data_IF_257188277178
#
_entry.id   IF_257188277178
#
_cell.length_a   1.000
_cell.length_b   1.000
_cell.length_c   1.000
_cell.angle_alpha   90.00
_cell.angle_beta   90.00
_cell.angle_gamma   90.00
#
_symmetry.space_group_name_H-M   'P 1'
#
loop_
_entity.id
_entity.type
_entity.pdbx_description
1 polymer ?
#
# COMPACT_ATOMS: atom_id res chain seq x y z
N UNK A 1 -9.11 11.82 -0.23
CA UNK A 1 -8.75 11.24 -1.45
C UNK A 1 -8.12 9.74 -0.73
N UNK A 2 -8.65 8.44 -2.57
CA UNK A 2 -8.29 7.24 -2.13
C UNK A 2 -7.10 6.86 -1.37
N UNK A 3 -6.09 7.43 -2.16
CA UNK A 3 -4.81 6.85 -1.36
C UNK A 3 -4.00 7.71 -0.12
N UNK A 4 -4.22 8.50 0.41
CA UNK A 4 -4.19 8.84 1.71
C UNK A 4 -5.19 7.92 2.60
N UNK A 5 -6.27 7.64 3.05
CA UNK A 5 -7.37 7.07 3.35
C UNK A 5 -6.26 5.42 3.77
N UNK A 6 -5.66 4.94 2.40
CA UNK A 6 -5.43 3.58 2.48
C UNK A 6 -4.13 3.58 2.68
N UNK A 7 -3.52 4.67 3.05
CA UNK A 7 -2.32 4.87 3.46
C UNK A 7 -1.96 4.53 4.91
N UNK A 8 -2.92 5.71 5.59
CA UNK A 8 -3.84 6.10 7.19
C UNK A 8 -3.73 4.72 8.06
N UNK A 9 -4.52 3.57 7.11
CA UNK A 9 -5.17 2.09 7.28
C UNK A 9 -3.45 1.57 7.18
N UNK A 10 -2.31 1.77 6.56
CA UNK A 10 -1.78 0.93 6.82
C UNK A 10 -0.44 1.30 7.95
N UNK A 11 -0.42 2.65 7.92
CA UNK A 11 0.59 2.96 9.37
C UNK A 11 -0.35 2.74 10.19
N UNK A 12 -1.55 2.76 10.59
CA UNK A 12 -2.12 2.33 12.21
C UNK A 12 -2.65 0.90 12.23
N UNK A 13 -2.15 -0.07 10.94
CA UNK A 13 -2.02 -1.04 11.52
C UNK A 13 -0.28 -1.65 11.63
N UNK A 14 0.09 -0.56 11.50
CA UNK A 14 2.19 -0.56 11.61
C UNK A 14 2.80 -1.77 10.55
N UNK A 15 1.74 -1.09 9.42
CA UNK A 15 2.23 -2.73 8.25
C UNK A 15 3.96 -2.60 8.00
N UNK A 16 4.74 -3.77 7.94
CA UNK A 16 6.07 -3.73 7.17
C UNK A 16 5.92 -3.66 5.93
N UNK A 17 6.88 -3.27 5.29
CA UNK A 17 7.23 -3.10 3.76
C UNK A 17 6.74 -4.95 3.26
N UNK A 18 7.25 -5.87 3.66
CA UNK A 18 7.07 -7.30 3.49
C UNK A 18 5.58 -7.35 3.09
N UNK A 19 4.58 -7.19 4.14
CA UNK A 19 3.21 -7.17 4.56
C UNK A 19 2.19 -5.79 3.32
N UNK A 20 3.15 -5.02 3.15
CA UNK A 20 2.44 -4.17 2.44
C UNK A 20 2.62 -4.79 -0.03
N UNK A 21 3.68 -5.80 0.28
CA UNK A 21 3.56 -6.68 -0.93
C UNK A 21 2.58 -7.35 -1.19
N UNK A 22 2.31 -8.20 0.15
CA UNK A 22 0.56 -8.92 0.31
C UNK A 22 -0.54 -8.34 0.14
N UNK A 23 -0.61 -7.60 -0.11
CA UNK A 23 -1.84 -6.48 0.24
C UNK A 23 -2.10 -6.26 -1.32
N UNK A 24 -3.73 -6.63 -1.80
CA UNK A 24 -4.25 -5.91 -2.70
C UNK A 24 -5.45 -5.56 -3.53
N UNK A 25 -4.70 -4.86 -3.90
CA UNK A 25 -5.39 -3.65 -4.44
C UNK A 25 -6.43 -4.21 -5.73
N UNK A 26 -7.59 -3.67 -5.97
CA UNK A 26 -8.50 -3.43 -7.28
C UNK A 26 -7.57 -2.86 -8.37
N UNK A 27 -7.46 -3.73 -9.31
CA UNK A 27 -6.65 -3.00 -10.79
C UNK A 27 -7.99 -2.57 -11.54
N UNK A 28 -7.60 -1.57 -12.17
CA UNK A 28 -6.45 -0.41 -11.82
C UNK A 28 -7.13 0.40 -10.36
N UNK A 29 -6.32 0.66 -9.65
CA UNK A 29 -6.32 1.92 -8.99
C UNK A 29 -5.53 2.63 -8.67
N UNK A 30 -5.60 4.10 -8.44
CA UNK A 30 -4.44 5.16 -7.89
C UNK A 30 -3.62 4.20 -6.86
N UNK A 31 -4.67 3.85 -5.79
CA UNK A 31 -3.51 3.12 -4.39
C UNK A 31 -2.31 2.00 -4.41
N UNK A 32 -2.71 1.60 -5.57
CA UNK A 32 -1.71 0.27 -6.00
C UNK A 32 -0.12 0.57 -6.29
N UNK A 33 -0.46 1.51 -6.12
CA UNK A 33 0.97 2.45 -6.52
C UNK A 33 1.81 2.52 -4.82
N UNK A 34 0.83 1.97 -3.80
CA UNK A 34 1.33 1.77 -2.41
C UNK A 34 1.85 0.50 -2.65
N UNK A 35 1.70 -0.45 -3.10
CA UNK A 35 2.25 -1.58 -2.90
C UNK A 35 3.27 -1.71 -4.17
N UNK A 36 2.99 -1.02 -5.28
CA UNK A 36 4.12 -0.59 -6.18
C UNK A 36 5.40 -0.24 -5.66
N UNK A 37 5.37 0.97 -5.06
CA UNK A 37 6.25 1.46 -4.16
C UNK A 37 6.76 0.48 -3.09
N UNK A 38 6.46 -0.42 -2.58
CA UNK A 38 6.75 -1.20 -1.89
C UNK A 38 7.51 -2.22 -2.14
N UNK A 39 7.51 -2.62 -3.34
CA UNK A 39 8.63 -3.46 -3.87
C UNK A 39 9.99 -2.57 -4.66
N UNK A 40 10.02 -1.45 -4.27
CA UNK A 40 10.99 -0.48 -4.94
C UNK A 40 12.02 -0.26 -3.77
N UNK A 41 11.49 -0.57 -2.32
CA UNK A 41 12.40 -0.62 -1.22
C UNK A 41 13.18 -2.16 -1.01
N UNK A 42 14.68 -1.83 -0.95
CA UNK A 42 15.54 -2.70 -0.91
C UNK A 42 16.25 -2.88 0.47
#
# INVERSE_FOLDING_TARGET
SEIIHSACIAIEMEMTAEQLQEVVFPHPTVSEIIKETAFTIK
#
